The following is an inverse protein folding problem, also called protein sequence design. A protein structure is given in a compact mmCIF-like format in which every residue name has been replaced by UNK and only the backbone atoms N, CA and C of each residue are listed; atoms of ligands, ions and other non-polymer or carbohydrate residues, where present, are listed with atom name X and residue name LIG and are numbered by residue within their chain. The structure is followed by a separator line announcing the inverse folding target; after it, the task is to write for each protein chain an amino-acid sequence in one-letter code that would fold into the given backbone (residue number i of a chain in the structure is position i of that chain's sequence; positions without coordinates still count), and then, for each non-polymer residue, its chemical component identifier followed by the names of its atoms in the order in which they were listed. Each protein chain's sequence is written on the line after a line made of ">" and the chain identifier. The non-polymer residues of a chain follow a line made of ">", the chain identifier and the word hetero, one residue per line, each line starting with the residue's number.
data_IF_547713057833
#
_entry.id   IF_547713057833
#
_cell.length_a   1.000
_cell.length_b   1.000
_cell.length_c   1.000
_cell.angle_alpha   90.00
_cell.angle_beta   90.00
_cell.angle_gamma   90.00
#
_symmetry.space_group_name_H-M   'P 1'
#
loop_
_entity.id
_entity.type
_entity.pdbx_description
1 polymer ?
#
# COMPACT_ATOMS: atom_id res chain seq x y z
N UNK A 1 -25.71 2.78 -17.07
CA UNK A 1 -24.01 4.18 -16.62
C UNK A 1 -24.02 5.15 -15.77
N UNK A 2 -23.54 4.14 -14.67
CA UNK A 2 -23.40 4.92 -13.28
C UNK A 2 -22.13 5.10 -12.89
N UNK A 3 -21.49 6.38 -13.26
CA UNK A 3 -20.74 7.02 -12.94
C UNK A 3 -19.72 6.97 -11.35
N UNK A 4 -19.28 6.18 -11.30
CA UNK A 4 -18.72 6.16 -9.30
C UNK A 4 -17.61 7.02 -9.33
N UNK A 5 -17.64 8.93 -9.80
CA UNK A 5 -17.34 9.73 -9.82
C UNK A 5 -17.12 10.23 -7.91
N UNK A 6 -16.20 9.59 -7.02
CA UNK A 6 -15.76 9.86 -6.20
C UNK A 6 -14.69 10.80 -5.87
N UNK A 7 -15.45 11.95 -6.20
CA UNK A 7 -14.16 13.25 -6.01
C UNK A 7 -13.64 13.37 -4.05
N UNK A 8 -12.81 12.95 -4.30
CA UNK A 8 -11.76 13.33 -2.94
C UNK A 8 -11.71 14.89 -3.50
N UNK A 9 -11.47 15.56 -1.89
CA UNK A 9 -11.44 17.38 -2.26
C UNK A 9 -10.41 17.58 -2.68
N UNK A 10 -10.59 18.75 -3.52
CA UNK A 10 -9.35 19.33 -4.27
C UNK A 10 -8.61 20.02 -3.67
N UNK A 11 -7.61 19.62 -3.29
CA UNK A 11 -6.23 20.28 -2.60
C UNK A 11 -5.36 20.43 -3.86
N UNK A 12 -4.69 21.73 -4.17
CA UNK A 12 -4.42 22.74 -4.42
C UNK A 12 -3.47 22.01 -5.60
N UNK A 13 -2.95 22.48 -7.02
CA UNK A 13 -1.81 21.55 -7.47
C UNK A 13 -0.27 21.14 -6.67
N UNK A 14 -0.01 21.94 -6.08
CA UNK A 14 1.23 22.67 -5.50
C UNK A 14 1.49 21.41 -4.19
N UNK A 15 0.68 20.82 -3.12
CA UNK A 15 0.77 20.17 -2.33
C UNK A 15 0.55 18.69 -2.65
N UNK A 16 0.20 18.08 -3.68
CA UNK A 16 0.25 16.82 -4.56
C UNK A 16 1.38 16.17 -4.61
N UNK A 17 1.44 14.41 -3.80
CA UNK A 17 2.27 13.92 -3.67
C UNK A 17 2.11 12.72 -4.99
N UNK A 18 0.80 12.16 -4.55
CA UNK A 18 0.36 11.19 -5.60
C UNK A 18 -1.22 11.82 -5.92
N UNK A 19 -1.04 11.63 -7.57
CA UNK A 19 -2.53 11.95 -7.84
C UNK A 19 -2.95 10.29 -9.18
N UNK A 20 -4.12 10.61 -9.09
CA UNK A 20 -4.63 9.28 -9.70
C UNK A 20 -5.64 10.42 -10.58
N UNK A 21 -5.61 10.13 -12.07
CA UNK A 21 -6.35 10.59 -13.09
C UNK A 21 -6.89 10.00 -13.90
N UNK A 22 -8.41 9.54 -13.70
CA UNK A 22 -9.26 9.02 -14.64
C UNK A 22 -8.86 7.25 -14.60
N UNK A 23 -8.55 6.89 -13.83
CA UNK A 23 -7.74 5.83 -13.65
C UNK A 23 -9.28 4.65 -13.91
N UNK A 24 -8.83 3.34 -14.69
CA UNK A 24 -9.58 2.77 -14.74
C UNK A 24 -8.72 1.06 -14.50
N UNK A 25 -9.41 0.26 -13.50
CA UNK A 25 -8.34 -0.72 -12.74
C UNK A 25 -9.10 -1.84 -13.00
N UNK A 26 -8.65 -3.24 -13.42
CA UNK A 26 -9.49 -4.14 -13.83
C UNK A 26 -8.40 -5.37 -15.10
N UNK A 27 -8.62 -6.23 -15.43
CA UNK A 27 -8.20 -7.46 -16.09
C UNK A 27 -8.61 -7.51 -17.64
N UNK A 28 -9.27 -8.23 -17.94
CA UNK A 28 -10.34 -8.12 -18.89
C UNK A 28 -11.24 -7.39 -19.24
N UNK A 29 -12.13 -6.79 -18.06
CA UNK A 29 -12.92 -5.92 -17.84
C UNK A 29 -12.42 -4.64 -16.49
N UNK A 30 -12.74 -3.44 -16.47
CA UNK A 30 -12.68 -2.74 -15.46
C UNK A 30 -13.72 -3.50 -14.07
N UNK A 31 -12.69 -3.56 -13.12
CA UNK A 31 -13.28 -3.63 -11.53
C UNK A 31 -13.75 -2.44 -11.03
N UNK A 32 -12.77 -1.26 -10.89
CA UNK A 32 -12.80 0.14 -10.91
C UNK A 32 -12.73 1.03 -12.35
N UNK A 33 -13.13 2.12 -12.48
CA UNK A 33 -13.55 3.06 -13.31
C UNK A 33 -13.34 4.40 -13.31
N UNK A 34 -12.77 5.37 -13.82
CA UNK A 34 -12.79 6.58 -13.83
C UNK A 34 -12.53 7.34 -12.53
N UNK A 35 -11.22 6.68 -11.83
CA UNK A 35 -11.24 6.85 -10.59
C UNK A 35 -10.63 8.04 -10.41
N UNK A 36 -10.52 9.45 -9.45
CA UNK A 36 -10.04 10.35 -9.55
C UNK A 36 -9.70 10.49 -7.87
N UNK A 37 -8.14 10.70 -7.77
CA UNK A 37 -7.85 10.95 -6.22
C UNK A 37 -6.32 11.72 -6.07
N UNK A 38 -6.43 12.72 -5.17
CA UNK A 38 -5.30 13.21 -4.78
C UNK A 38 -4.84 13.24 -3.37
N UNK A 39 -3.56 12.49 -3.03
CA UNK A 39 -3.32 12.74 -2.00
C UNK A 39 -2.06 13.67 -1.82
N UNK A 40 -2.23 14.25 -0.62
CA UNK A 40 -1.04 15.12 -0.36
C UNK A 40 0.37 14.22 0.57
N UNK A 41 1.11 15.53 0.75
CA UNK A 41 2.35 14.71 1.44
C UNK A 41 2.01 14.33 2.68
N UNK A 42 2.18 13.68 2.95
CA UNK A 42 2.21 13.76 4.62
C UNK A 42 0.70 13.21 4.72
N UNK A 43 -0.52 12.88 3.54
CA UNK A 43 -1.98 12.39 4.20
C UNK A 43 -1.74 11.24 3.81
N UNK A 44 -2.76 10.65 4.77
CA UNK A 44 -3.20 9.48 5.00
C UNK A 44 -4.56 8.69 4.14
N UNK A 45 -5.10 8.60 3.22
CA UNK A 45 -6.16 7.89 2.36
C UNK A 45 -6.45 6.64 2.55
N UNK A 46 -7.53 6.20 3.60
CA UNK A 46 -8.40 5.07 3.97
C UNK A 46 -9.08 4.69 2.42
N UNK A 47 -9.00 3.52 2.47
CA UNK A 47 -9.55 2.59 1.13
C UNK A 47 -10.75 1.31 1.89
N UNK A 48 -11.52 1.65 2.46
CA UNK A 48 -12.93 0.52 2.14
C UNK A 48 -13.71 0.21 1.20
N UNK A 49 -13.76 -1.52 1.30
CA UNK A 49 -14.95 -1.93 0.72
C UNK A 49 -14.98 -3.19 1.41
N UNK A 50 -16.46 -3.78 0.11
CA UNK A 50 -16.33 -5.20 0.33
C UNK A 50 -15.27 -5.86 -0.38
N UNK A 51 -15.00 -7.27 0.07
CA UNK A 51 -14.63 -8.43 -0.76
C UNK A 51 -14.50 -8.33 -2.16
N UNK A 52 -13.29 -7.87 -2.88
CA UNK A 52 -13.77 -8.48 -4.99
C UNK A 52 -13.58 -6.55 -4.94
N UNK A 53 -14.08 -5.70 -4.03
CA UNK A 53 -14.19 -4.50 -4.91
C UNK A 53 -13.14 -3.80 -5.31
N UNK A 54 -11.84 -4.27 -5.82
CA UNK A 54 -10.91 -3.89 -6.15
C UNK A 54 -9.99 -3.03 -5.84
N UNK A 55 -10.04 -2.91 -4.66
CA UNK A 55 -8.80 -2.52 -3.24
C UNK A 55 -7.25 -2.97 -3.85
N UNK A 56 -7.15 -4.19 -3.84
CA UNK A 56 -5.95 -4.94 -4.27
C UNK A 56 -5.15 -5.05 -5.28
N UNK A 57 -6.42 -4.40 -6.55
CA UNK A 57 -5.45 -4.44 -7.62
C UNK A 57 -5.70 -3.25 -7.86
N UNK A 58 -6.41 -2.17 -6.89
CA UNK A 58 -5.96 -0.65 -7.22
C UNK A 58 -4.58 -0.40 -6.99
N UNK A 59 -3.67 -0.88 -5.28
CA UNK A 59 -2.68 -0.58 -5.29
C UNK A 59 -1.92 -1.34 -6.17
N UNK A 60 -1.93 -2.59 -6.33
CA UNK A 60 -1.03 -3.65 -7.23
C UNK A 60 -0.91 -2.30 -8.96
N UNK A 61 -1.98 -1.21 -9.15
CA UNK A 61 -1.61 -0.78 -10.02
C UNK A 61 -1.11 0.58 -9.97
N UNK A 62 -1.42 0.85 -8.82
CA UNK A 62 -0.56 2.13 -8.40
C UNK A 62 0.88 1.78 -8.01
N UNK A 63 1.35 0.46 -7.94
CA UNK A 63 2.58 -0.12 -7.50
C UNK A 63 3.61 0.15 -8.72
N UNK A 64 2.72 -0.14 -9.86
CA UNK A 64 3.09 -0.80 -10.71
C UNK A 64 3.23 -2.39 -11.21
N UNK A 65 2.86 -3.14 -10.15
CA UNK A 65 2.75 -4.59 -10.41
C UNK A 65 1.68 -5.19 -11.57
N UNK A 66 0.52 -3.87 -12.14
CA UNK A 66 -0.46 -4.16 -12.90
C UNK A 66 -0.34 -3.59 -13.54
N UNK A 67 -0.84 -3.38 -15.12
CA UNK A 67 -0.81 -1.93 -15.77
C UNK A 67 -2.37 -1.41 -15.64
N UNK A 68 -2.82 -0.45 -15.59
CA UNK A 68 -4.11 0.55 -15.65
C UNK A 68 -4.74 -0.14 -16.83
N UNK A 69 -6.08 -0.15 -17.04
CA UNK A 69 -6.81 -0.27 -18.48
C UNK A 69 -6.83 0.95 -19.19
N UNK A 70 -6.64 2.09 -18.53
CA UNK A 70 -6.82 3.58 -18.77
C UNK A 70 -6.27 4.79 -17.63
N UNK A 71 -6.51 5.61 -18.02
CA UNK A 71 -5.87 6.76 -17.02
C UNK A 71 -4.36 7.21 -16.58
N UNK A 72 -3.96 8.07 -15.68
CA UNK A 72 -2.57 7.96 -15.46
C UNK A 72 -2.26 8.19 -13.96
N UNK A 73 -1.29 7.97 -13.47
CA UNK A 73 -0.74 7.90 -12.20
C UNK A 73 0.80 8.90 -12.53
N UNK A 74 0.51 9.81 -11.18
CA UNK A 74 1.48 10.84 -10.97
C UNK A 74 2.07 10.72 -9.80
N UNK A 75 3.36 11.00 -9.23
CA UNK A 75 4.07 10.92 -8.44
C UNK A 75 5.14 12.02 -8.13
N UNK A 76 4.94 13.04 -7.25
CA UNK A 76 5.67 14.54 -7.25
C UNK A 76 5.04 15.15 -8.77
N UNK A 77 3.97 14.92 -9.78
CA UNK A 77 4.43 15.76 -11.26
C UNK A 77 4.32 15.19 -11.95
N UNK A 78 5.44 13.87 -11.71
CA UNK A 78 5.67 12.99 -13.09
C UNK A 78 4.72 11.61 -12.90
N UNK A 79 4.20 11.70 -14.41
CA UNK A 79 3.54 10.43 -14.83
C UNK A 79 4.55 8.73 -14.41
N UNK A 80 4.07 8.20 -14.19
CA UNK A 80 4.74 7.29 -13.55
C UNK A 80 4.25 5.69 -13.96
N UNK A 81 3.02 6.26 -14.99
CA UNK A 81 1.63 4.90 -15.27
C UNK A 81 2.59 3.87 -16.13
N UNK A 82 4.01 3.88 -16.83
CA UNK A 82 4.22 3.16 -17.18
C UNK A 82 5.52 2.14 -16.79
N UNK A 83 5.85 3.50 -15.77
CA UNK A 83 7.16 3.23 -14.74
C UNK A 83 7.14 1.69 -13.88
N UNK A 84 7.90 0.47 -14.03
CA UNK A 84 7.94 -0.57 -13.16
C UNK A 84 8.26 -0.10 -11.94
N UNK A 85 7.52 -1.35 -10.77
CA UNK A 85 8.14 -1.06 -9.71
C UNK A 85 8.90 -1.23 -8.77
N UNK A 86 9.47 -1.25 -9.52
CA UNK A 86 11.36 -1.28 -8.40
C UNK A 86 11.80 0.25 -9.18
N UNK A 87 11.18 0.90 -10.15
CA UNK A 87 11.94 2.26 -10.07
C UNK A 87 10.73 3.53 -9.74
N UNK A 88 9.69 2.90 -9.51
CA UNK A 88 8.51 3.93 -9.25
C UNK A 88 8.29 4.38 -7.91
N UNK A 89 9.60 4.42 -7.10
CA UNK A 89 9.87 5.36 -5.91
C UNK A 89 8.80 4.91 -4.72
N UNK A 90 8.17 4.04 -4.66
CA UNK A 90 7.01 3.72 -3.56
C UNK A 90 7.62 2.37 -2.35
N UNK A 91 6.47 2.45 -1.67
CA UNK A 91 7.07 1.70 -0.44
C UNK A 91 5.62 1.18 -0.63
N UNK A 92 5.78 -0.50 0.17
CA UNK A 92 4.73 -1.29 -0.34
C UNK A 92 4.31 -2.38 0.60
N UNK A 93 3.34 -2.45 1.23
CA UNK A 93 3.52 -3.80 2.01
C UNK A 93 2.01 -4.30 1.46
N UNK A 94 1.98 -6.02 1.34
CA UNK A 94 1.18 -6.45 0.03
C UNK A 94 0.22 -7.38 2.03
N UNK A 95 -0.76 -7.59 1.40
CA UNK A 95 -1.49 -8.76 2.77
C UNK A 95 -1.10 -9.79 3.06
N UNK A 96 -0.37 -10.33 1.68
CA UNK A 96 0.99 -11.29 2.38
C UNK A 96 2.21 -10.63 2.08
N UNK A 97 2.66 -11.71 3.45
CA UNK A 97 4.00 -10.87 3.51
C UNK A 97 4.84 -11.70 2.71
N UNK A 98 5.61 -10.79 1.41
CA UNK A 98 6.30 -11.09 0.66
C UNK A 98 8.17 -11.09 0.63
N UNK A 99 8.33 -11.70 1.84
CA UNK A 99 9.46 -11.63 2.15
C UNK A 99 10.55 -12.19 1.23
N UNK A 100 11.80 -11.99 1.32
CA UNK A 100 12.97 -12.75 0.73
C UNK A 100 13.18 -13.56 1.56
N UNK A 101 13.15 -15.31 1.02
CA UNK A 101 13.24 -16.09 1.50
C UNK A 101 14.41 -16.59 1.80
N UNK A 102 15.62 -16.72 0.96
CA UNK A 102 17.20 -16.27 1.03
C UNK A 102 18.01 -14.89 1.95
N UNK A 103 17.06 -14.50 2.61
CA UNK A 103 17.62 -13.18 3.53
C UNK A 103 17.02 -13.61 5.03
N UNK A 104 17.45 -13.46 6.06
CA UNK A 104 17.72 -13.36 7.30
C UNK A 104 16.18 -12.16 7.72
N UNK A 105 15.85 -11.94 8.65
CA UNK A 105 14.78 -11.35 9.24
C UNK A 105 15.77 -9.38 8.89
N UNK A 106 16.52 -9.62 9.28
CA UNK A 106 16.96 -7.89 9.35
C UNK A 106 17.96 -7.63 7.90
N UNK A 107 18.26 -8.74 7.11
CA UNK A 107 18.81 -8.43 5.75
C UNK A 107 17.58 -8.44 5.32
N UNK A 108 15.95 -8.65 5.09
CA UNK A 108 14.96 -8.34 4.67
C UNK A 108 14.82 -6.79 5.06
N UNK A 109 14.90 -6.40 6.11
CA UNK A 109 14.66 -4.68 6.00
C UNK A 109 16.06 -3.97 5.76
N UNK A 110 17.04 -4.44 5.67
CA UNK A 110 18.49 -4.07 5.22
C UNK A 110 18.00 -4.10 3.60
N UNK A 111 17.41 -4.52 2.97
CA UNK A 111 17.40 -4.45 1.53
C UNK A 111 17.30 -3.39 0.87
N UNK A 112 16.34 -2.49 1.13
CA UNK A 112 15.69 -1.57 0.45
C UNK A 112 16.89 -0.19 0.83
N UNK A 113 17.46 -0.40 1.77
CA UNK A 113 18.63 0.78 2.43
C UNK A 113 19.70 0.48 1.73
N UNK A 114 20.46 -0.89 1.11
CA UNK A 114 21.43 -1.47 0.72
C UNK A 114 20.77 -0.73 -0.81
N UNK A 115 19.97 -1.07 -1.48
CA UNK A 115 19.46 -0.78 -2.99
C UNK A 115 20.05 1.00 -3.12
N UNK A 116 19.68 1.44 -2.30
CA UNK A 116 19.47 3.15 -1.61
C UNK A 116 21.29 3.89 -1.49
N UNK A 117 22.09 2.51 -1.58
CA UNK A 117 23.72 2.97 -1.34
C UNK A 117 24.15 2.98 0.23
N UNK A 118 23.32 2.42 1.51
CA UNK A 118 23.61 2.77 2.26
C UNK A 118 24.49 1.40 2.76
N UNK A 119 25.59 1.82 3.38
CA UNK A 119 26.34 0.78 3.78
C UNK A 119 25.82 -0.16 4.80
N UNK A 120 26.47 -2.18 4.52
CA UNK A 120 25.54 -3.03 5.00
C UNK A 120 25.82 -2.91 6.74
N UNK A 121 26.57 -2.36 7.06
CA UNK A 121 26.80 -1.96 8.70
C UNK A 121 25.73 -0.98 9.10
N UNK A 122 25.79 -0.09 8.44
CA UNK A 122 24.80 1.10 9.06
C UNK A 122 23.24 0.75 8.83
N UNK A 123 23.14 -0.33 7.59
CA UNK A 123 21.79 -1.01 7.32
C UNK A 123 21.27 -1.41 7.79
N UNK A 124 22.08 -2.53 8.53
CA UNK A 124 21.89 -3.73 9.60
C UNK A 124 21.82 -2.85 10.74
N UNK A 125 22.27 -1.95 11.49
CA UNK A 125 21.76 -1.14 12.56
C UNK A 125 20.43 -0.42 12.32
N UNK A 126 19.81 0.57 11.43
CA UNK A 126 18.93 1.06 11.11
C UNK A 126 17.83 0.56 11.28
N UNK A 127 18.23 -1.39 10.53
CA UNK A 127 16.84 -2.38 10.06
C UNK A 127 17.15 -2.95 11.70
N UNK A 128 18.04 -3.12 12.50
CA UNK A 128 17.81 -3.62 13.61
C UNK A 128 16.79 -2.61 15.22
N UNK A 129 17.22 -1.21 14.65
CA UNK A 129 16.04 -0.58 15.31
C UNK A 129 14.77 -0.78 15.05
N UNK A 130 14.76 -0.62 13.71
CA UNK A 130 13.30 -0.72 13.35
C UNK A 130 12.64 -1.86 13.84
N UNK A 131 13.18 -3.43 13.95
CA UNK A 131 12.88 -4.72 13.81
C UNK A 131 12.30 -4.60 15.59
N UNK A 132 13.28 -3.98 16.68
CA UNK A 132 13.20 -3.55 17.52
C UNK A 132 11.51 -2.56 17.77
N UNK A 133 11.57 -1.58 17.37
CA UNK A 133 10.48 -0.81 17.19
C UNK A 133 8.92 -1.68 16.76
N UNK A 134 9.22 -2.11 15.83
CA UNK A 134 8.00 -3.17 15.44
C UNK A 134 7.50 -4.69 16.84
N UNK A 135 8.63 -4.78 17.74
CA UNK A 135 8.46 -5.44 18.98
C UNK A 135 8.83 -6.93 18.21
N UNK A 136 9.90 -6.78 17.45
CA UNK A 136 10.67 -8.41 16.89
C UNK A 136 12.25 -8.49 17.53
N UNK A 137 12.67 -7.58 18.47
CA UNK A 137 14.07 -7.59 18.82
C UNK A 137 14.58 -8.84 19.47
N UNK A 138 16.05 -9.44 19.12
CA UNK A 138 16.14 -10.81 19.14
C UNK A 138 15.99 -11.54 17.78
N UNK A 139 15.09 -11.02 17.11
CA UNK A 139 15.22 -11.85 15.93
C UNK A 139 15.69 -11.91 14.81
N UNK A 140 16.73 -10.79 14.94
CA UNK A 140 17.50 -10.34 13.75
C UNK A 140 18.25 -11.58 12.53
N UNK A 141 18.88 -12.54 13.32
CA UNK A 141 19.16 -13.55 12.77
C UNK A 141 18.06 -14.70 12.31
N UNK A 142 17.32 -14.47 12.53
CA UNK A 142 16.46 -15.73 12.03
C UNK A 142 16.11 -15.59 10.44
N UNK A 143 16.14 -16.89 10.36
CA UNK A 143 15.07 -17.34 8.91
C UNK A 143 13.84 -17.31 8.98
N UNK A 144 13.44 -16.39 7.81
CA UNK A 144 12.20 -15.75 8.15
C UNK A 144 11.03 -17.44 8.04
N UNK A 145 11.29 -18.36 7.59
CA UNK A 145 10.53 -19.71 7.47
C UNK A 145 10.19 -19.78 9.01
N UNK A 146 10.90 -19.13 10.09
CA UNK A 146 10.59 -19.14 11.17
C UNK A 146 9.39 -18.55 11.96
N UNK A 147 8.90 -17.81 11.51
CA UNK A 147 8.16 -16.47 11.98
C UNK A 147 6.66 -16.89 11.54
N UNK A 148 6.43 -16.47 12.61
CA UNK A 148 4.78 -16.45 12.75
C UNK A 148 4.37 -15.79 11.42
N UNK A 149 2.71 -15.54 11.26
CA UNK A 149 2.40 -14.97 10.07
C UNK A 149 2.54 -13.12 10.54
N UNK A 150 1.60 -12.96 11.94
CA UNK A 150 2.03 -11.29 12.71
C UNK A 150 3.30 -11.48 12.46
N UNK A 151 4.59 -11.95 13.00
CA UNK A 151 6.23 -11.85 12.53
C UNK A 151 6.00 -11.27 11.54
N UNK A 152 6.00 -12.28 10.39
CA UNK A 152 6.63 -11.94 9.20
C UNK A 152 5.05 -10.58 8.50
N UNK A 153 4.41 -10.33 9.21
CA UNK A 153 3.67 -8.99 8.26
C UNK A 153 4.30 -8.03 9.30
N UNK A 154 4.80 -7.56 10.49
CA UNK A 154 5.33 -6.82 10.70
C UNK A 154 6.61 -6.21 10.26
N UNK A 155 7.82 -7.63 10.07
CA UNK A 155 8.94 -7.76 8.97
C UNK A 155 8.63 -6.85 8.11
N UNK A 156 7.42 -7.31 6.66
CA UNK A 156 7.05 -7.02 5.69
C UNK A 156 6.92 -5.22 6.05
N UNK A 157 6.52 -4.77 6.76
CA UNK A 157 6.19 -3.16 6.99
C UNK A 157 7.62 -2.78 7.75
N UNK A 158 8.43 -3.33 8.52
CA UNK A 158 9.36 -2.81 8.53
C UNK A 158 10.36 -2.74 7.51
N UNK A 159 10.32 -3.21 6.68
CA UNK A 159 11.12 -3.18 5.12
C UNK A 159 10.81 -2.67 4.38
N UNK A 160 9.55 -2.36 4.19
CA UNK A 160 8.53 -1.34 3.18
C UNK A 160 8.97 0.33 3.86
N UNK A 161 9.30 0.43 5.42
CA UNK A 161 9.27 1.94 5.71
C UNK A 161 10.53 2.41 6.06
N UNK A 162 11.79 1.38 5.90
CA UNK A 162 13.11 1.43 6.08
C UNK A 162 13.82 2.58 4.66
N UNK A 163 13.20 2.71 4.06
CA UNK A 163 13.67 3.07 2.98
C UNK A 163 13.16 4.72 2.93
N UNK A 164 12.20 5.03 3.86
CA UNK A 164 11.40 6.55 3.68
C UNK A 164 10.55 6.91 2.89
N UNK A 165 9.99 5.63 2.06
CA UNK A 165 9.64 6.43 1.03
C UNK A 165 8.84 7.21 0.82
N UNK A 166 8.58 8.31 -0.58
CA UNK A 166 7.92 9.83 -0.54
C UNK A 166 6.19 9.17 -0.48
N UNK A 167 5.65 7.79 -0.93
CA UNK A 167 4.52 7.36 -1.51
C UNK A 167 4.20 5.89 -0.60
N UNK A 168 3.69 5.35 0.20
CA UNK A 168 3.38 3.89 1.09
C UNK A 168 1.91 3.80 0.37
N UNK A 169 1.58 2.27 0.07
CA UNK A 169 0.78 1.55 -0.32
C UNK A 169 0.82 0.51 0.65
N UNK A 170 -0.64 0.10 1.63
CA UNK A 170 -0.55 -0.39 2.56
C UNK A 170 -1.99 -0.95 2.43
N UNK A 171 -1.65 -2.59 2.12
CA UNK A 171 -2.75 -2.94 2.05
C UNK A 171 -3.10 -4.40 3.23
N UNK A 172 -3.84 -4.41 3.86
CA UNK A 172 -4.24 -4.72 5.12
C UNK A 172 -3.14 -5.26 6.11
N UNK A 173 -2.04 -4.64 6.62
CA UNK A 173 -0.88 -4.96 6.97
C UNK A 173 -0.87 -5.03 8.38
N UNK A 174 -1.84 -4.83 8.80
CA UNK A 174 -2.20 -5.16 10.69
C UNK A 174 -3.24 -6.19 10.54
N UNK A 175 -3.40 -6.90 9.33
CA UNK A 175 -4.70 -8.06 9.30
C UNK A 175 -4.23 -9.31 10.76
N UNK A 176 -3.03 -9.91 10.73
CA UNK A 176 -2.39 -11.27 11.48
C UNK A 176 -1.94 -10.76 12.72
N UNK A 177 -2.39 -9.65 13.28
CA UNK A 177 -1.90 -9.25 14.72
C UNK A 177 -2.50 -9.04 15.52
N UNK A 178 -2.63 -9.35 17.14
CA UNK A 178 -3.13 -9.21 17.94
C UNK A 178 -3.87 -7.69 18.49
N UNK A 179 -4.62 -7.96 19.47
CA UNK A 179 -5.49 -6.34 19.13
C UNK A 179 -4.69 -5.24 19.66
N UNK A 180 -3.94 -6.08 20.78
CA UNK A 180 -2.72 -4.41 21.54
C UNK A 180 -1.76 -4.16 20.87
N UNK A 181 -1.47 -5.09 20.40
CA UNK A 181 -0.09 -4.83 19.54
C UNK A 181 -0.56 -4.08 17.98
N UNK A 182 -1.64 -4.41 17.30
CA UNK A 182 -2.50 -3.86 16.32
C UNK A 182 -2.77 -2.41 16.77
N UNK A 183 -3.17 -2.30 17.88
CA UNK A 183 -3.79 -0.10 18.09
C UNK A 183 -2.68 0.35 18.60
N UNK A 184 -1.85 -0.35 18.77
CA UNK A 184 0.14 0.50 18.94
C UNK A 184 0.11 0.57 17.62
N UNK A 185 0.49 -0.42 17.27
CA UNK A 185 1.67 -0.03 15.48
C UNK A 185 0.32 0.83 14.49
N UNK A 186 -0.75 0.99 14.30
CA UNK A 186 -1.74 1.63 13.37
C UNK A 186 -1.58 3.19 14.13
N UNK A 187 -1.61 3.79 15.33
CA UNK A 187 -1.04 4.71 16.07
C UNK A 187 0.08 5.43 15.98
N UNK A 188 1.04 4.90 15.82
CA UNK A 188 2.97 4.45 15.65
C UNK A 188 3.26 4.88 13.98
N UNK A 189 2.42 3.88 13.39
CA UNK A 189 2.96 3.92 11.73
C UNK A 189 2.05 5.27 11.27
N UNK A 190 0.57 5.56 11.56
CA UNK A 190 -0.04 6.97 11.18
C UNK A 190 0.93 8.29 11.54
N UNK A 191 1.04 7.86 12.99
CA UNK A 191 1.98 9.51 13.05
C UNK A 191 3.48 9.56 12.45
N UNK A 192 4.13 8.68 12.72
CA UNK A 192 4.93 8.62 11.43
C UNK A 192 5.30 8.58 10.04
N UNK A 193 4.30 8.39 9.39
CA UNK A 193 4.18 9.01 7.84
C UNK A 193 3.60 10.30 7.31
N UNK A 194 2.53 10.65 8.97
CA UNK A 194 2.56 12.62 8.60
C UNK A 194 3.68 12.90 8.98
N UNK A 195 4.62 12.73 10.13
CA UNK A 195 6.12 13.38 10.31
C UNK A 195 6.77 13.08 8.84
N UNK A 196 6.79 11.98 8.49
CA UNK A 196 7.83 11.84 7.27
C UNK A 196 7.42 12.70 6.09
N UNK A 197 5.95 12.90 5.83
CA UNK A 197 5.68 13.62 4.51
C UNK A 197 5.07 12.31 3.91
N UNK A 198 4.92 11.39 3.98
CA UNK A 198 4.69 10.49 3.66
C UNK A 198 3.04 10.22 3.04
N UNK A 199 2.95 10.40 1.75
CA UNK A 199 1.93 10.56 1.08
C UNK A 199 1.05 8.86 0.96
N UNK A 200 -0.09 8.66 1.64
CA UNK A 200 -0.17 6.82 1.91
C UNK A 200 -1.61 6.62 0.92
N UNK A 201 -1.48 5.20 0.69
CA UNK A 201 -3.11 4.69 0.33
C UNK A 201 -3.03 3.38 1.58
N UNK A 202 -3.65 3.53 2.25
CA UNK A 202 -4.15 2.46 3.27
C UNK A 202 -5.69 1.69 3.00
N UNK A 203 -5.34 0.92 2.51
CA UNK A 203 -6.51 -0.56 2.59
C UNK A 203 -6.72 -1.39 3.45
N UNK A 204 -7.83 -1.19 4.21
CA UNK A 204 -8.23 -1.84 5.45
C UNK A 204 -9.57 -2.35 5.30
N UNK A 205 -10.25 -3.22 5.71
CA UNK A 205 -12.03 -3.76 6.02
C UNK A 205 -12.33 -3.42 6.80
N UNK A 206 -11.26 -2.60 7.88
CA UNK A 206 -11.56 -2.59 9.72
C UNK A 206 -11.70 -1.34 9.92
N UNK A 207 -12.94 -0.57 10.13
CA UNK A 207 -13.43 1.03 10.29
C UNK A 207 -12.25 1.63 11.37
N UNK A 208 -12.28 1.14 12.24
CA UNK A 208 -11.49 1.46 13.78
C UNK A 208 -10.20 1.59 13.60
N UNK A 209 -9.63 0.50 12.34
CA UNK A 209 -7.95 0.91 11.54
C UNK A 209 -8.22 1.78 10.91
N UNK A 210 -9.23 2.35 9.89
CA UNK A 210 -9.86 3.22 8.76
C UNK A 210 -8.98 4.57 9.78
N UNK A 211 -10.04 4.46 10.87
CA UNK A 211 -10.39 5.92 11.36
C UNK A 211 -9.60 6.44 12.43
N UNK A 212 -8.16 5.34 12.68
CA UNK A 212 -6.94 5.63 13.71
C UNK A 212 -6.32 5.73 13.23
N UNK A 213 -5.90 5.54 11.27
CA UNK A 213 -4.55 5.74 10.68
C UNK A 213 -5.10 6.69 9.63
N UNK A 214 -6.28 6.98 9.23
CA UNK A 214 -6.17 7.45 7.76
C UNK A 214 -6.58 9.47 8.14
N UNK A 215 -6.71 10.08 7.16
CA UNK A 215 -7.04 11.39 7.33
C UNK A 215 -8.23 11.74 6.81
N UNK A 216 -8.51 10.87 5.52
CA UNK A 216 -9.89 10.49 5.40
C UNK A 216 -10.18 9.18 4.65
N UNK A 217 -11.32 8.79 4.31
CA UNK A 217 -11.54 7.33 4.06
C UNK A 217 -12.77 7.25 2.91
N UNK A 218 -12.31 6.79 1.87
CA UNK A 218 -13.07 6.22 0.38
C UNK A 218 -13.76 5.40 0.81
N UNK A 219 -15.07 5.02 0.46
CA UNK A 219 -15.30 3.33 0.55
C UNK A 219 -15.58 3.25 -1.52
N UNK A 220 -15.07 2.32 -1.80
CA UNK A 220 -15.02 1.85 -3.06
C UNK A 220 -16.35 0.82 -2.98
N UNK A 221 -17.36 0.82 -4.30
CA UNK A 221 -18.69 -0.16 -4.32
C UNK A 221 -17.96 -1.01 -5.39
N UNK A 222 -18.08 -2.52 -5.94
CA UNK A 222 -17.70 -2.89 -6.82
C UNK A 222 -18.69 -2.20 -8.13
N UNK A 223 -18.24 -2.32 -9.49
CA UNK A 223 -18.87 -1.65 -10.44
C UNK A 223 -19.87 -3.19 -10.35
N UNK A 224 -21.38 -2.62 -10.96
CA UNK A 224 -22.32 -3.62 -11.18
C UNK A 224 -21.78 -4.55 -12.22
N UNK A 225 -21.92 -6.09 -11.95
CA UNK A 225 -21.51 -6.53 -13.48
C UNK A 225 -22.65 -6.51 -14.67
N UNK A 226 -21.62 -6.79 -15.65
CA UNK A 226 -22.24 -6.61 -16.75
C UNK A 226 -23.03 -7.69 -17.21
N UNK A 227 -24.90 -7.24 -17.70
CA UNK A 227 -26.00 -8.51 -17.42
C UNK A 227 -25.17 -9.57 -18.06
N UNK A 228 -25.33 -10.86 -17.69
CA UNK A 228 -24.74 -11.81 -18.24
C UNK A 228 -25.64 -11.74 -19.40
N UNK A 229 -24.72 -12.27 -21.30
CA UNK A 229 -25.31 -12.59 -22.36
C UNK A 229 -26.12 -13.95 -22.46
N UNK A 230 -27.31 -12.86 -22.38
CA UNK A 230 -28.84 -14.36 -22.42
C UNK A 230 -28.22 -15.24 -23.43
N UNK A 231 -28.15 -16.41 -23.01
CA UNK A 231 -27.98 -18.03 -24.36
C UNK A 231 -29.25 -17.36 -25.28
N UNK A 232 -28.38 -17.22 -26.67
CA UNK A 232 -29.03 -17.58 -27.39
C UNK A 232 -29.70 -18.61 -27.43
N UNK A 233 -31.32 -18.93 -27.16
CA UNK A 233 -32.08 -19.95 -27.84
C UNK A 233 -32.05 -19.98 -28.94
N UNK A 234 -31.42 -20.74 -29.65
CA UNK A 234 -31.04 -21.35 -31.17
C UNK A 234 -32.65 -21.84 -31.80
N UNK A 235 -33.19 -21.45 -32.59
CA UNK A 235 -34.73 -21.77 -33.55
C UNK A 235 -34.60 -23.43 -33.08
#
# INVERSE_FOLDING_TARGET
>A
MSTAAITAAAVGPTSARLQILALSVGYQAPLLDDLALTVASGEVIGILGPSGSGKSSLLKTLAGVMPPLSGRILIDGQDVTETPVHARGVGIVFQEPLLFTHLDVVDNIAYGLRRHGVSRTTARQRSAELLAWVGLAGLENRSVHQLSGGQAQRVALARALAPEPAVMLLDEPFSALDTDLRSRLVNEVAAMLRERGCATVYVTHDPDEAHAMADSTIVLQPLEAAPEPTPKTSP
#
